data_IF_068186033605
#
_entry.id   IF_068186033605
#
_cell.length_a   1.000
_cell.length_b   1.000
_cell.length_c   1.000
_cell.angle_alpha   90.00
_cell.angle_beta   90.00
_cell.angle_gamma   90.00
#
_symmetry.space_group_name_H-M   'P 1'
#
loop_
_entity.id
_entity.type
_entity.pdbx_description
1 polymer ?
#
# COMPACT_ATOMS: atom_id res chain seq x y z
N UNK A 1 -0.57 -20.32 15.79
CA UNK A 1 1.05 -20.32 15.42
C UNK A 1 0.77 -20.84 13.82
N UNK A 2 0.59 -22.13 13.37
CA UNK A 2 0.51 -22.26 11.67
C UNK A 2 -0.22 -21.31 10.90
N UNK A 3 -1.43 -21.02 11.55
CA UNK A 3 -2.03 -20.06 10.41
C UNK A 3 -1.80 -18.64 9.86
N UNK A 4 -0.53 -17.91 11.27
CA UNK A 4 0.43 -17.16 11.17
C UNK A 4 1.59 -17.14 10.44
N UNK A 5 2.36 -18.46 10.50
CA UNK A 5 3.35 -18.66 9.36
C UNK A 5 2.55 -19.40 8.31
N UNK A 6 1.56 -19.25 7.64
CA UNK A 6 1.38 -19.58 6.41
C UNK A 6 0.73 -18.02 6.15
N UNK A 7 0.40 -17.21 6.95
CA UNK A 7 0.34 -15.87 6.06
C UNK A 7 1.61 -14.84 6.19
N UNK A 8 2.76 -15.41 6.76
CA UNK A 8 4.20 -15.14 6.65
C UNK A 8 5.11 -15.51 5.27
N UNK A 9 4.54 -16.71 5.16
CA UNK A 9 5.20 -17.66 4.10
C UNK A 9 4.40 -17.07 2.54
N UNK A 10 3.34 -16.52 2.47
CA UNK A 10 2.09 -16.13 1.58
C UNK A 10 2.90 -15.17 1.18
N UNK A 11 3.26 -14.01 2.28
CA UNK A 11 3.73 -12.54 1.94
C UNK A 11 5.15 -12.39 1.46
N UNK A 12 6.09 -13.83 1.27
CA UNK A 12 7.36 -14.14 1.22
C UNK A 12 7.74 -13.05 1.79
N UNK A 13 9.17 -12.66 0.99
CA UNK A 13 10.05 -11.51 1.68
C UNK A 13 11.50 -12.15 2.17
N UNK A 14 12.50 -11.34 2.30
CA UNK A 14 13.95 -11.68 2.21
C UNK A 14 14.56 -12.33 4.01
N UNK A 15 15.35 -12.75 3.86
CA UNK A 15 16.12 -13.71 5.49
C UNK A 15 16.12 -12.12 6.45
N UNK A 16 15.95 -12.21 7.58
CA UNK A 16 16.47 -11.34 8.47
C UNK A 16 18.06 -11.32 8.53
N UNK A 17 18.61 -11.03 9.72
CA UNK A 17 20.03 -10.82 10.29
C UNK A 17 20.37 -12.14 10.24
N UNK A 18 19.39 -13.07 10.42
CA UNK A 18 20.46 -14.16 10.81
C UNK A 18 20.21 -15.53 9.75
N UNK A 19 19.38 -14.69 8.64
CA UNK A 19 20.13 -14.91 7.42
C UNK A 19 19.24 -16.31 7.15
N UNK A 20 18.16 -16.86 7.61
CA UNK A 20 17.03 -17.54 7.60
C UNK A 20 15.96 -17.62 6.80
N UNK A 21 16.08 -17.93 5.21
CA UNK A 21 15.13 -17.74 4.87
C UNK A 21 13.64 -18.34 5.42
N UNK A 22 12.47 -18.28 4.60
CA UNK A 22 10.73 -19.06 4.91
C UNK A 22 11.46 -20.24 4.19
N UNK A 23 11.80 -21.14 3.30
CA UNK A 23 12.33 -22.36 3.31
C UNK A 23 12.54 -23.07 4.51
N UNK A 24 14.16 -22.53 4.57
CA UNK A 24 14.82 -23.32 6.15
C UNK A 24 14.13 -22.71 7.16
N UNK A 25 13.32 -22.18 7.37
CA UNK A 25 12.56 -22.14 8.57
C UNK A 25 10.95 -23.24 8.62
N UNK A 26 10.70 -23.57 7.34
CA UNK A 26 10.01 -24.13 7.08
C UNK A 26 10.14 -26.02 6.74
N UNK A 27 11.20 -26.01 7.03
CA UNK A 27 12.38 -27.67 6.76
C UNK A 27 11.71 -28.25 8.25
N UNK A 28 12.27 -27.29 9.75
CA UNK A 28 11.96 -27.70 10.47
C UNK A 28 10.76 -26.97 11.16
N UNK A 29 9.35 -26.74 10.88
CA UNK A 29 8.54 -25.79 11.29
C UNK A 29 8.08 -26.33 12.28
N UNK A 30 7.61 -27.24 12.88
CA UNK A 30 7.14 -27.58 14.04
C UNK A 30 7.78 -27.42 15.17
N UNK A 31 9.23 -27.88 15.00
CA UNK A 31 10.06 -27.41 16.12
C UNK A 31 10.49 -26.45 16.46
N UNK A 32 10.55 -24.98 15.46
CA UNK A 32 11.21 -23.69 15.63
C UNK A 32 9.08 -23.58 16.08
N UNK A 33 8.28 -23.92 15.94
CA UNK A 33 7.30 -23.38 16.29
C UNK A 33 7.13 -23.63 17.58
N UNK A 34 6.79 -24.89 17.83
CA UNK A 34 7.03 -24.92 19.44
C UNK A 34 8.26 -24.19 20.23
N UNK A 35 9.43 -24.03 19.76
CA UNK A 35 10.61 -23.84 20.61
C UNK A 35 10.23 -22.00 20.62
N UNK A 36 9.54 -21.21 19.34
CA UNK A 36 8.35 -20.04 19.45
C UNK A 36 7.41 -19.83 21.01
N UNK A 37 6.62 -21.05 20.74
CA UNK A 37 5.68 -21.14 21.58
C UNK A 37 5.84 -20.89 23.05
N UNK A 38 6.86 -21.97 23.48
CA UNK A 38 7.57 -21.93 24.58
C UNK A 38 8.17 -20.65 24.86
N UNK A 39 8.92 -20.30 24.17
CA UNK A 39 9.65 -19.12 24.44
C UNK A 39 8.38 -17.92 24.95
N UNK A 40 7.40 -17.63 24.02
CA UNK A 40 6.11 -16.76 23.99
C UNK A 40 5.74 -16.59 25.49
N UNK A 41 5.27 -17.81 25.90
CA UNK A 41 4.40 -18.79 27.16
C UNK A 41 5.10 -18.19 28.62
N UNK A 42 6.82 -18.95 28.17
CA UNK A 42 7.61 -18.28 29.54
C UNK A 42 8.10 -16.68 29.64
N UNK A 43 7.85 -16.21 28.84
CA UNK A 43 8.05 -14.84 28.34
C UNK A 43 9.91 -14.33 28.34
N UNK A 44 10.53 -15.83 27.70
CA UNK A 44 11.68 -15.75 26.97
C UNK A 44 11.84 -15.34 25.97
N UNK A 45 11.12 -15.45 25.37
CA UNK A 45 11.16 -14.27 23.33
C UNK A 45 11.77 -13.31 23.86
N UNK A 46 12.66 -12.84 23.06
CA UNK A 46 13.62 -11.74 22.48
C UNK A 46 13.76 -11.89 20.74
N UNK A 47 13.24 -10.43 20.35
CA UNK A 47 13.55 -10.24 18.82
C UNK A 47 14.37 -10.06 18.96
N UNK A 48 15.28 -10.63 17.66
CA UNK A 48 16.77 -10.04 16.85
C UNK A 48 16.24 -8.58 16.56
N UNK A 49 17.50 -7.86 16.20
CA UNK A 49 17.65 -6.61 15.66
C UNK A 49 17.09 -7.24 14.40
N UNK A 50 16.34 -5.70 13.53
CA UNK A 50 15.87 -5.78 12.34
C UNK A 50 17.28 -5.79 11.16
N UNK A 51 17.43 -6.40 10.39
CA UNK A 51 18.05 -5.97 9.44
C UNK A 51 17.97 -4.79 7.99
N UNK A 52 18.60 -4.06 8.07
CA UNK A 52 18.04 -2.34 7.54
C UNK A 52 18.40 -3.03 5.97
N UNK A 53 17.86 -2.48 5.00
CA UNK A 53 17.82 -1.85 3.53
C UNK A 53 17.21 -1.11 3.17
N UNK A 54 18.44 -0.30 2.50
CA UNK A 54 17.63 0.99 1.57
C UNK A 54 17.22 0.36 0.20
N UNK A 55 15.93 1.32 0.05
CA UNK A 55 15.06 0.86 -1.02
C UNK A 55 14.92 2.24 -1.66
N UNK A 56 15.45 2.43 -3.35
CA UNK A 56 15.17 3.66 -3.85
C UNK A 56 13.81 3.93 -3.82
N UNK A 57 13.26 5.13 -3.66
CA UNK A 57 11.38 6.18 -3.25
C UNK A 57 11.35 6.07 -5.24
N UNK A 58 11.73 5.44 -5.90
CA UNK A 58 11.42 5.36 -7.35
C UNK A 58 12.28 4.93 -8.70
N UNK A 59 12.34 4.62 -9.82
CA UNK A 59 13.30 3.63 -11.07
C UNK A 59 14.39 4.92 -11.08
N UNK A 60 14.13 6.25 -10.52
CA UNK A 60 15.51 7.57 -11.25
C UNK A 60 15.71 8.05 -9.43
N UNK A 61 15.01 7.41 -8.21
CA UNK A 61 15.23 8.19 -6.94
C UNK A 61 16.92 8.18 -6.76
N UNK A 62 17.46 9.23 -5.91
CA UNK A 62 18.47 8.84 -5.36
C UNK A 62 17.88 8.97 -4.31
N UNK A 63 16.67 9.65 -3.76
CA UNK A 63 16.38 9.28 -2.28
C UNK A 63 16.05 7.76 -2.28
N UNK A 64 16.46 7.41 -0.90
CA UNK A 64 16.16 5.89 -0.40
C UNK A 64 14.67 6.23 0.95
N UNK A 65 13.78 4.70 1.44
CA UNK A 65 13.83 4.65 1.84
C UNK A 65 14.19 3.17 3.34
N UNK A 66 14.25 3.48 4.71
CA UNK A 66 15.18 2.82 4.85
C UNK A 66 13.46 1.37 5.21
N UNK A 67 14.62 0.15 4.83
CA UNK A 67 13.47 -1.16 5.38
C UNK A 67 14.12 -1.49 6.06
N UNK A 68 13.03 -1.85 7.81
CA UNK A 68 13.63 -3.29 8.34
C UNK A 68 13.18 -4.05 7.69
N UNK A 69 13.70 -5.41 7.96
CA UNK A 69 13.55 -6.70 7.71
C UNK A 69 13.75 -7.96 9.03
N UNK A 70 12.58 -7.87 9.95
CA UNK A 70 12.84 -8.76 11.00
C UNK A 70 13.34 -10.17 10.45
N UNK A 71 13.38 -11.06 11.49
CA UNK A 71 13.66 -12.46 11.16
C UNK A 71 12.63 -13.80 10.99
N UNK A 72 12.49 -14.32 10.30
CA UNK A 72 10.72 -15.15 9.87
C UNK A 72 10.33 -15.42 11.13
N UNK A 73 11.42 -16.14 12.36
CA UNK A 73 10.53 -16.34 13.52
C UNK A 73 10.34 -14.87 14.24
N UNK A 74 10.82 -13.92 14.06
CA UNK A 74 9.96 -12.83 14.56
C UNK A 74 8.66 -12.14 13.93
N UNK A 75 9.17 -12.28 12.49
CA UNK A 75 7.60 -12.04 11.72
C UNK A 75 5.87 -13.34 12.29
N UNK A 76 6.33 -14.12 12.29
CA UNK A 76 5.59 -15.12 12.87
C UNK A 76 5.34 -14.54 14.47
N UNK A 77 5.79 -14.19 15.27
CA UNK A 77 5.39 -13.27 16.41
C UNK A 77 4.62 -12.31 16.55
N UNK A 78 5.23 -11.51 15.76
CA UNK A 78 3.86 -10.42 15.27
C UNK A 78 2.96 -10.62 14.72
N UNK A 79 2.99 -11.85 13.37
CA UNK A 79 1.93 -11.96 12.82
C UNK A 79 0.77 -12.97 13.90
N UNK A 80 1.31 -13.24 15.17
CA UNK A 80 0.38 -14.02 16.51
C UNK A 80 -0.37 -12.24 17.20
N UNK A 81 0.77 -11.51 17.66
CA UNK A 81 0.59 -10.39 17.92
C UNK A 81 -1.04 -9.58 17.53
N UNK A 82 -0.50 -9.59 15.98
CA UNK A 82 -1.41 -8.91 15.04
C UNK A 82 -2.64 -9.39 15.31
N UNK A 83 -2.90 -10.56 15.44
CA UNK A 83 -4.05 -11.41 15.37
C UNK A 83 -4.63 -11.18 16.79
N UNK A 84 -4.00 -11.14 17.36
CA UNK A 84 -4.55 -11.24 18.91
C UNK A 84 -4.88 -9.68 19.51
N UNK A 85 -4.68 -8.67 18.48
CA UNK A 85 -4.88 -7.38 19.34
C UNK A 85 -5.81 -6.86 17.88
N UNK A 86 -5.57 -7.37 16.64
CA UNK A 86 -6.89 -6.62 15.91
C UNK A 86 -8.30 -6.84 16.21
N UNK A 87 -8.51 -7.91 17.00
CA UNK A 87 -9.95 -8.19 17.31
C UNK A 87 -10.86 -7.03 18.20
N UNK A 88 -9.32 -6.72 19.22
CA UNK A 88 -9.81 -5.42 19.95
C UNK A 88 -9.81 -4.30 19.74
N UNK A 89 -9.27 -3.91 18.65
CA UNK A 89 -8.81 -2.68 18.07
C UNK A 89 -9.60 -2.29 17.09
N UNK A 90 -10.15 -3.32 15.84
CA UNK A 90 -10.64 -3.16 14.47
C UNK A 90 -12.12 -2.61 14.51
N UNK A 91 -12.92 -2.95 15.65
CA UNK A 91 -14.24 -1.98 16.09
C UNK A 91 -14.28 -1.29 16.55
N UNK A 92 -12.90 -0.56 17.14
CA UNK A 92 -12.48 0.94 17.67
C UNK A 92 -12.31 1.70 16.83
N UNK A 93 -11.64 1.59 15.48
CA UNK A 93 -11.42 2.70 14.25
C UNK A 93 -12.44 3.33 13.84
N UNK A 94 -12.54 4.50 13.67
CA UNK A 94 -13.43 5.10 12.53
C UNK A 94 -13.62 4.90 11.44
N UNK A 95 -14.63 5.32 11.09
CA UNK A 95 -15.03 4.27 9.69
C UNK A 95 -14.31 5.20 8.38
N UNK A 96 -13.79 6.21 8.81
CA UNK A 96 -12.66 7.40 7.58
C UNK A 96 -11.34 6.74 7.50
N UNK A 97 -11.23 5.64 8.87
CA UNK A 97 -9.79 5.00 8.32
C UNK A 97 -9.71 4.14 7.26
N UNK A 98 -9.02 4.07 6.15
CA UNK A 98 -9.38 2.98 5.37
C UNK A 98 -8.05 1.72 5.11
N UNK A 99 -7.04 2.19 5.74
CA UNK A 99 -5.97 1.80 5.17
C UNK A 99 -5.66 0.59 6.33
N UNK A 100 -4.65 -0.22 5.96
CA UNK A 100 -3.95 -1.62 6.54
C UNK A 100 -5.76 -1.71 7.49
N UNK A 101 -6.82 -2.12 6.85
CA UNK A 101 -7.85 -2.56 7.98
C UNK A 101 -8.13 -3.63 6.85
N UNK A 102 -9.26 -5.02 7.49
CA UNK A 102 -9.29 -5.81 7.13
C UNK A 102 -10.78 -5.39 6.56
N UNK A 103 -10.84 -5.81 5.36
CA UNK A 103 -12.02 -5.96 4.23
C UNK A 103 -12.07 -4.00 3.61
N UNK A 104 -10.95 -3.44 4.01
CA UNK A 104 -10.79 -1.93 3.78
C UNK A 104 -9.81 -1.40 2.88
N UNK A 105 -10.13 -0.70 1.37
CA UNK A 105 -8.83 -0.96 0.38
C UNK A 105 -9.19 0.90 0.42
N UNK A 106 -8.08 1.03 -0.66
CA UNK A 106 -7.68 2.26 -1.02
C UNK A 106 -8.92 3.29 -2.35
N UNK A 107 -9.76 2.31 -2.73
CA UNK A 107 -10.97 2.72 -3.63
C UNK A 107 -11.44 3.19 -2.64
N UNK A 108 -12.23 2.37 -1.54
CA UNK A 108 -13.61 3.05 -0.66
C UNK A 108 -12.75 4.40 -0.66
N UNK A 109 -11.25 4.04 0.50
CA UNK A 109 -11.43 6.37 0.77
C UNK A 109 -11.34 7.04 -0.29
N UNK A 110 -11.11 6.73 -1.72
CA UNK A 110 -11.32 7.56 -2.87
C UNK A 110 -12.81 7.52 -2.88
N UNK A 111 -13.69 6.67 -2.96
CA UNK A 111 -15.00 6.82 -3.43
C UNK A 111 -15.85 7.75 -1.69
N UNK A 112 -15.04 8.05 -0.83
CA UNK A 112 -15.72 8.65 0.53
C UNK A 112 -15.32 10.10 0.51
N UNK A 113 -13.63 10.00 -0.05
CA UNK A 113 -13.21 11.89 -0.54
C UNK A 113 -14.14 11.86 -1.72
N UNK A 114 -14.92 11.66 -2.71
CA UNK A 114 -15.58 11.68 -3.69
C UNK A 114 -17.11 12.10 -3.13
N UNK A 115 -17.86 11.41 -2.40
CA UNK A 115 -18.67 11.64 -1.67
C UNK A 115 -18.95 12.84 -1.01
N UNK A 116 -18.22 12.55 -0.19
CA UNK A 116 -17.51 14.39 0.71
C UNK A 116 -17.52 15.47 0.00
N UNK A 117 -16.96 15.40 -1.28
CA UNK A 117 -17.15 16.64 -2.58
C UNK A 117 -18.61 16.95 -3.06
N UNK A 118 -19.33 15.54 -2.94
CA UNK A 118 -20.62 16.28 -3.54
C UNK A 118 -21.68 16.66 -2.26
N UNK A 119 -21.23 16.58 -1.20
CA UNK A 119 -21.73 16.96 0.12
C UNK A 119 -21.73 18.69 -0.29
N UNK A 120 -20.58 19.33 -1.33
CA UNK A 120 -20.07 20.69 -1.34
C UNK A 120 -19.34 21.19 -0.46
N UNK A 121 -18.62 20.11 0.06
CA UNK A 121 -17.28 20.54 0.54
C UNK A 121 -15.66 20.27 -0.66
N UNK A 122 -15.38 21.91 -0.69
CA UNK A 122 -14.08 22.23 -2.27
C UNK A 122 -13.35 22.70 -1.70
N UNK A 123 -12.99 22.57 -0.09
CA UNK A 123 -11.24 22.92 0.04
C UNK A 123 -10.84 21.60 0.91
N UNK A 124 -9.64 21.39 0.87
CA UNK A 124 -8.90 20.15 1.16
C UNK A 124 -7.58 20.71 1.66
N UNK A 125 -7.35 20.45 3.25
CA UNK A 125 -6.03 20.04 3.87
C UNK A 125 -5.26 18.97 3.25
N UNK A 126 -4.67 18.66 2.41
CA UNK A 126 -4.05 17.88 2.27
C UNK A 126 -2.58 17.60 3.52
N UNK A 127 -2.60 16.65 4.15
CA UNK A 127 -1.87 16.59 5.36
C UNK A 127 -0.83 15.43 4.91
N UNK A 128 0.59 15.92 5.28
CA UNK A 128 1.87 14.23 5.27
C UNK A 128 2.05 14.57 7.03
N UNK A 129 2.58 13.47 7.69
CA UNK A 129 3.21 13.55 8.49
C UNK A 129 4.83 13.51 8.40
N UNK A 130 5.36 14.12 9.09
CA UNK A 130 7.32 14.26 8.71
C UNK A 130 7.46 12.66 9.16
N UNK A 131 7.81 11.78 8.65
CA UNK A 131 8.57 10.34 8.98
C UNK A 131 7.61 9.48 9.74
N UNK A 132 6.77 9.47 9.87
CA UNK A 132 6.04 9.23 10.64
C UNK A 132 6.00 7.54 11.21
N UNK A 133 6.34 6.74 10.63
CA UNK A 133 6.89 5.55 11.17
C UNK A 133 8.21 5.52 11.52
N UNK A 134 9.37 6.36 11.07
CA UNK A 134 10.15 6.51 12.11
C UNK A 134 10.65 7.56 12.95
N UNK A 135 8.97 8.56 13.56
CA UNK A 135 9.41 9.48 14.65
C UNK A 135 8.30 8.89 15.31
N UNK A 136 7.35 8.22 15.38
CA UNK A 136 6.03 7.63 15.91
C UNK A 136 6.70 7.39 17.47
N UNK A 137 6.78 7.99 18.46
CA UNK A 137 7.06 7.54 20.12
C UNK A 137 6.82 6.17 20.73
N UNK A 138 7.57 5.38 20.95
CA UNK A 138 7.12 4.46 21.97
C UNK A 138 6.30 4.20 22.85
N UNK A 139 6.26 5.86 23.71
CA UNK A 139 5.71 5.90 24.93
C UNK A 139 4.33 6.19 24.46
N UNK A 140 4.06 7.12 23.17
CA UNK A 140 3.23 7.01 22.63
C UNK A 140 2.05 5.78 22.03
N UNK A 141 2.74 4.53 21.68
CA UNK A 141 2.55 3.57 20.88
C UNK A 141 1.47 2.90 22.29
N UNK A 142 2.73 2.67 23.42
CA UNK A 142 2.29 2.18 25.02
C UNK A 142 1.28 2.68 25.34
N UNK A 143 0.99 3.49 25.24
CA UNK A 143 -0.16 4.51 25.92
C UNK A 143 -1.12 4.27 25.08
N UNK A 144 -1.25 4.08 24.11
CA UNK A 144 -2.59 3.98 23.30
C UNK A 144 -2.85 2.15 22.96
N UNK A 145 -1.75 1.61 23.33
CA UNK A 145 -2.50 0.15 23.50
C UNK A 145 -2.99 -0.44 24.67
N UNK A 146 -2.52 0.13 25.29
CA UNK A 146 -2.69 0.03 27.19
C UNK A 146 -4.29 0.52 27.30
N UNK A 147 -4.19 1.55 26.71
CA UNK A 147 -5.67 1.74 26.80
C UNK A 147 -7.19 0.78 27.48
N UNK A 148 -6.73 -0.16 26.13
CA UNK A 148 -7.54 -1.55 25.78
C UNK A 148 -6.68 -2.74 25.98
N UNK A 149 -5.73 -2.63 26.58
CA UNK A 149 -4.96 -4.09 26.67
C UNK A 149 -3.92 -4.27 27.82
N UNK A 150 -4.50 -5.28 29.06
CA UNK A 150 -4.36 -4.90 29.91
C UNK A 150 -3.61 -5.96 30.53
N UNK A 151 -3.01 -6.73 29.68
CA UNK A 151 -2.11 -8.15 29.86
C UNK A 151 -0.48 -7.01 29.81
N UNK A 152 0.03 -7.16 30.90
CA UNK A 152 1.14 -6.86 30.43
C UNK A 152 2.21 -8.06 30.21
N UNK A 153 2.42 -9.19 30.13
CA UNK A 153 2.74 -10.02 28.63
C UNK A 153 3.20 -9.65 27.68
N UNK A 154 1.31 -9.15 27.01
CA UNK A 154 1.06 -8.57 25.57
C UNK A 154 1.87 -7.19 25.51
N UNK A 155 1.85 -6.33 26.46
CA UNK A 155 2.64 -4.70 26.65
C UNK A 155 4.37 -5.35 26.58
N UNK A 156 4.69 -5.86 27.23
CA UNK A 156 6.20 -6.45 27.12
C UNK A 156 6.77 -6.91 25.72
N UNK A 157 5.70 -7.61 25.18
CA UNK A 157 5.94 -8.47 24.20
C UNK A 157 5.95 -7.03 23.24
N UNK A 158 4.91 -5.76 22.76
CA UNK A 158 5.14 -4.92 22.04
C UNK A 158 6.70 -4.32 22.15
N UNK A 159 6.43 -3.92 24.04
CA UNK A 159 7.85 -2.98 24.14
C UNK A 159 9.53 -3.77 23.23
N UNK A 160 9.35 -4.84 23.37
CA UNK A 160 10.59 -5.51 22.85
C UNK A 160 11.03 -5.59 21.59
N UNK A 161 9.44 -5.20 20.98
CA UNK A 161 9.73 -5.30 19.47
C UNK A 161 9.96 -4.37 19.02
N UNK A 162 9.39 -3.15 19.90
CA UNK A 162 9.92 -1.47 19.21
C UNK A 162 11.32 -1.43 19.85
N UNK A 163 11.57 -2.01 20.68
CA UNK A 163 13.06 -1.73 21.03
C UNK A 163 14.44 -2.68 20.87
N UNK A 164 13.99 -3.93 19.69
CA UNK A 164 14.78 -4.77 19.07
C UNK A 164 16.34 -4.26 18.36
N UNK A 165 16.40 -2.64 17.96
CA UNK A 165 16.93 -2.22 17.27
C UNK A 165 17.03 -2.71 15.73
N UNK A 166 17.99 -2.20 15.37
CA UNK A 166 18.20 -2.51 13.31
C UNK A 166 19.98 -2.60 13.16
N UNK A 167 19.61 -3.15 12.42
CA UNK A 167 21.48 -3.53 12.14
C UNK A 167 22.02 -3.44 10.62
N UNK A 168 22.81 -2.40 10.30
CA UNK A 168 22.41 -1.95 9.23
C UNK A 168 24.00 -1.87 9.20
N UNK A 169 24.39 -2.48 7.88
CA UNK A 169 26.05 -2.61 7.69
C UNK A 169 27.28 -3.31 8.71
N UNK A 170 26.39 -4.09 9.03
CA UNK A 170 27.16 -5.12 10.72
C UNK A 170 26.95 -4.31 11.93
N UNK A 171 26.19 -2.51 11.92
CA UNK A 171 26.54 -2.05 13.19
C UNK A 171 25.20 -2.37 13.81
N UNK A 172 25.19 -2.39 15.41
CA UNK A 172 23.96 -2.43 15.71
C UNK A 172 23.48 -1.34 16.19
N UNK A 173 22.28 -0.37 15.76
CA UNK A 173 22.03 0.83 16.09
C UNK A 173 20.66 1.00 17.10
N UNK A 174 20.77 0.86 18.22
CA UNK A 174 19.45 0.87 19.13
C UNK A 174 18.13 1.52 18.34
N UNK A 175 17.23 1.12 18.98
CA UNK A 175 15.95 2.07 18.61
C UNK A 175 15.36 2.36 19.76
N UNK A 176 14.98 4.29 19.55
CA UNK A 176 14.71 4.88 20.98
C UNK A 176 13.09 5.79 20.55
N UNK A 177 12.75 5.47 19.35
CA UNK A 177 11.43 5.93 18.86
C UNK A 177 11.40 4.95 16.93
N UNK A 178 10.20 5.53 17.10
CA UNK A 178 9.71 4.82 15.30
C UNK A 178 9.07 3.45 15.61
N UNK A 179 8.45 3.32 15.04
CA UNK A 179 7.85 1.12 14.45
C UNK A 179 8.87 1.23 12.95
N UNK A 180 9.24 0.02 12.82
CA UNK A 180 10.24 -0.03 12.28
C UNK A 180 9.35 -0.43 10.47
N UNK A 181 9.73 0.23 9.38
CA UNK A 181 8.88 0.28 8.12
C UNK A 181 9.02 -1.17 7.65
N UNK A 182 7.95 -2.61 7.88
CA UNK A 182 8.52 -3.75 7.66
C UNK A 182 8.15 -4.42 8.32
N UNK A 183 8.28 -3.96 9.62
CA UNK A 183 7.44 -4.85 10.55
C UNK A 183 6.16 -5.60 10.47
N UNK A 184 5.48 -6.98 10.72
CA UNK A 184 4.39 -7.02 10.88
C UNK A 184 3.14 -6.23 11.22
N UNK A 185 3.97 -6.30 12.47
CA UNK A 185 2.79 -5.51 13.42
C UNK A 185 2.69 -4.18 13.45
N UNK A 186 3.62 -3.09 12.64
CA UNK A 186 3.85 -1.79 13.03
C UNK A 186 2.55 -0.91 11.82
N UNK A 187 2.04 -1.49 11.40
CA UNK A 187 0.61 -1.10 10.58
C UNK A 187 -0.78 -1.05 11.38
N UNK A 188 -0.49 -1.73 12.29
CA UNK A 188 -1.89 -2.14 13.50
C UNK A 188 -1.52 -1.13 14.52
N UNK A 189 -0.35 -0.95 14.63
CA UNK A 189 0.40 0.04 15.73
C UNK A 189 0.19 1.43 15.20
N UNK A 190 0.18 1.37 14.14
CA UNK A 190 0.43 3.01 13.48
C UNK A 190 -1.49 3.48 13.68
N UNK A 191 -2.34 2.22 12.92
CA UNK A 191 -3.65 2.78 13.61
C UNK A 191 -3.53 3.19 14.60
N UNK A 192 -3.72 2.12 15.88
CA UNK A 192 -4.04 2.35 17.05
C UNK A 192 -3.66 3.89 17.58
N UNK A 193 -2.59 4.66 17.50
CA UNK A 193 -2.28 5.63 17.56
C UNK A 193 -2.85 6.71 16.60
N UNK A 194 -3.36 6.57 15.37
CA UNK A 194 -3.68 7.80 14.54
C UNK A 194 -5.47 7.67 15.06
N UNK A 195 -5.76 6.61 15.24
CA UNK A 195 -7.33 6.39 15.70
C UNK A 195 -7.62 7.63 16.91
N UNK A 196 -6.64 8.02 17.61
CA UNK A 196 -6.93 9.29 18.52
C UNK A 196 -6.82 10.35 17.13
N UNK A 197 -6.48 11.10 16.63
CA UNK A 197 -6.78 12.17 15.55
C UNK A 197 -7.88 12.04 15.01
N UNK A 198 -8.47 10.51 14.79
CA UNK A 198 -9.52 10.18 13.63
C UNK A 198 -10.86 10.76 14.39
N UNK A 199 -10.63 10.44 16.06
CA UNK A 199 -11.81 10.72 16.83
C UNK A 199 -11.98 12.22 16.95
N UNK A 200 -10.84 12.60 17.42
CA UNK A 200 -10.48 14.13 17.76
C UNK A 200 -10.87 15.04 16.14
N UNK A 201 -10.85 14.71 15.20
CA UNK A 201 -11.82 15.75 13.94
C UNK A 201 -13.11 15.45 13.87
N UNK A 202 -13.13 14.13 14.16
CA UNK A 202 -14.94 13.55 14.34
C UNK A 202 -15.50 14.25 15.01
N UNK A 203 -14.85 14.71 16.33
CA UNK A 203 -15.70 14.80 17.63
C UNK A 203 -15.54 16.92 17.22
N UNK A 204 -14.64 17.36 16.90
CA UNK A 204 -14.53 18.41 16.24
C UNK A 204 -15.73 18.80 14.84
N UNK A 205 -16.44 17.81 14.46
CA UNK A 205 -17.13 18.26 13.40
C UNK A 205 -16.45 18.10 11.74
N UNK A 206 -15.11 18.26 12.03
CA UNK A 206 -14.77 17.81 10.64
C UNK A 206 -14.92 16.38 9.40
N UNK A 207 -14.58 16.87 8.57
CA UNK A 207 -15.09 15.48 7.41
C UNK A 207 -13.27 15.39 6.68
N UNK A 208 -13.50 14.35 6.55
CA UNK A 208 -12.03 13.47 6.37
C UNK A 208 -11.89 12.28 6.12
N UNK A 209 -10.59 11.56 5.41
CA UNK A 209 -10.71 10.47 5.36
C UNK A 209 -8.73 10.23 5.04
N UNK A 210 -8.49 8.96 5.59
CA UNK A 210 -7.31 8.75 5.94
C UNK A 210 -7.13 7.34 5.46
N UNK A 211 -6.10 6.99 4.83
CA UNK A 211 -5.73 5.53 4.25
C UNK A 211 -3.91 5.26 4.95
N UNK A 212 -3.60 5.03 5.73
CA UNK A 212 -2.17 4.96 7.06
C UNK A 212 -2.10 6.42 7.46
N UNK A 213 -0.90 6.60 7.37
CA UNK A 213 -0.29 8.46 7.39
C UNK A 213 -1.03 9.23 6.30
N UNK A 214 -1.09 8.76 5.39
CA UNK A 214 -2.18 9.88 4.15
C UNK A 214 -3.29 10.07 4.50
N UNK A 215 -3.64 11.32 4.53
CA UNK A 215 -5.27 12.11 5.28
C UNK A 215 -5.53 13.03 4.64
N UNK A 216 -6.58 13.09 4.11
CA UNK A 216 -7.19 14.35 3.34
C UNK A 216 -8.45 15.14 4.61
N UNK A 217 -8.41 16.52 4.79
CA UNK A 217 -9.38 16.81 5.59
C UNK A 217 -10.15 17.85 4.66
N UNK A 218 -11.57 17.59 4.69
CA UNK A 218 -12.32 18.22 3.57
C UNK A 218 -13.23 19.43 4.11
N UNK A 219 -13.44 20.58 3.61
CA UNK A 219 -13.68 21.58 4.04
C UNK A 219 -14.49 22.31 3.69
N UNK A 220 -15.61 23.14 3.76
CA UNK A 220 -16.35 24.08 3.22
C UNK A 220 -15.89 25.34 2.53
N UNK A 221 -15.41 25.29 3.07
CA UNK A 221 -14.84 27.13 3.49
C UNK A 221 -13.04 27.59 3.53
N UNK A 222 -12.36 28.35 2.71
CA UNK A 222 -10.84 28.04 3.13
C UNK A 222 -10.78 28.57 4.48
N UNK A 223 -11.37 29.27 5.21
CA UNK A 223 -11.63 29.37 6.96
C UNK A 223 -11.51 28.35 7.45
N UNK A 224 -12.10 27.36 7.34
CA UNK A 224 -12.22 25.90 7.85
C UNK A 224 -11.09 25.36 7.42
N UNK A 225 -10.39 25.69 6.32
CA UNK A 225 -9.16 24.62 6.51
C UNK A 225 -8.14 25.00 6.95
N UNK A 226 -8.03 26.08 7.34
CA UNK A 226 -6.93 26.95 8.08
C UNK A 226 -7.09 26.78 9.58
N UNK A 227 -8.41 26.25 9.99
CA UNK A 227 -8.69 25.97 11.26
C UNK A 227 -8.47 24.65 11.40
N UNK A 228 -8.97 23.70 10.26
CA UNK A 228 -8.45 22.31 10.21
C UNK A 228 -6.43 22.37 10.63
N UNK A 229 -6.13 23.09 9.71
CA UNK A 229 -4.96 22.76 9.54
C UNK A 229 -4.19 23.21 11.51
N UNK A 230 -5.06 24.22 11.49
CA UNK A 230 -4.21 24.18 13.43
C UNK A 230 -4.73 23.58 14.10
N UNK A 231 -5.49 22.89 14.33
CA UNK A 231 -6.11 21.42 14.64
C UNK A 231 -5.17 20.23 14.61
N UNK A 232 -5.34 19.96 13.57
CA UNK A 232 -4.84 19.11 13.48
C UNK A 232 -3.43 19.04 13.69
N UNK A 233 -2.51 20.23 13.77
CA UNK A 233 -1.31 20.17 14.21
C UNK A 233 -0.96 20.07 15.52
N UNK A 234 -2.09 20.79 16.15
CA UNK A 234 -2.25 20.48 17.79
C UNK A 234 -2.42 19.04 18.42
N UNK A 235 -3.23 18.80 17.48
CA UNK A 235 -3.74 17.00 17.77
C UNK A 235 -2.51 16.43 17.67
N UNK A 236 -1.17 16.55 16.57
CA UNK A 236 -0.26 15.78 16.39
C UNK A 236 1.14 16.28 17.26
N UNK A 237 1.00 17.38 17.11
CA UNK A 237 2.40 17.91 18.21
C UNK A 237 2.09 17.45 19.98
N UNK A 238 0.92 18.02 20.25
CA UNK A 238 0.57 17.80 21.82
C UNK A 238 0.21 16.35 22.22
N UNK A 239 -0.65 15.67 21.37
CA UNK A 239 -0.96 14.72 21.77
C UNK A 239 -0.57 13.06 21.28
N UNK A 240 0.59 13.47 20.39
CA UNK A 240 0.76 12.45 19.65
C UNK A 240 2.33 12.19 19.62
N UNK A 241 2.96 13.51 20.06
CA UNK A 241 4.22 14.04 19.46
C UNK A 241 4.57 13.67 18.38
N UNK A 242 4.22 14.35 17.22
CA UNK A 242 4.25 14.22 15.82
C UNK A 242 3.89 15.65 15.13
N UNK A 243 4.67 15.43 14.03
CA UNK A 243 4.76 16.98 12.99
C UNK A 243 3.91 16.52 11.75
N UNK A 244 3.43 17.66 11.50
CA UNK A 244 3.29 17.70 10.03
C UNK A 244 4.31 18.32 8.72
N UNK A 245 4.40 17.83 8.23
CA UNK A 245 5.38 17.86 7.20
C UNK A 245 5.51 19.47 6.41
N UNK A 246 5.86 20.60 6.37
CA UNK A 246 5.52 21.83 6.16
C UNK A 246 5.76 21.87 4.85
N UNK A 247 6.90 21.12 4.05
CA UNK A 247 6.69 21.29 2.40
C UNK A 247 5.40 20.87 1.83
N UNK A 248 4.80 19.44 2.23
CA UNK A 248 4.09 18.19 1.77
C UNK A 248 2.54 18.94 2.44
N UNK A 249 2.43 19.81 3.35
CA UNK A 249 1.01 19.76 4.32
C UNK A 249 0.58 21.22 3.25
N UNK A 250 -0.36 21.28 2.58
CA UNK A 250 -0.80 22.49 2.25
C UNK A 250 -2.20 22.24 1.66
N UNK A 251 -3.63 23.48 1.91
CA UNK A 251 -4.57 23.69 1.71
C UNK A 251 -4.99 23.85 0.00
N UNK A 252 -5.55 23.13 -0.45
CA UNK A 252 -6.00 23.27 -2.34
C UNK A 252 -7.62 23.45 -1.84
N UNK A 253 -7.89 23.42 -3.45
CA UNK A 253 -9.40 23.50 -3.78
C UNK A 253 -9.23 21.97 -4.44
N UNK A 254 -10.80 21.68 -4.03
CA UNK A 254 -11.56 20.56 -5.55
C UNK A 254 -11.13 20.99 -6.73
N UNK A 255 -11.64 22.42 -7.44
CA UNK A 255 -11.53 22.75 -8.27
C UNK A 255 -9.90 22.48 -9.09
N UNK A 256 -8.67 22.87 -8.12
CA UNK A 256 -7.85 22.56 -8.69
C UNK A 256 -7.05 21.33 -8.99
N UNK A 257 -7.66 20.66 -7.67
CA UNK A 257 -7.74 19.12 -7.82
C UNK A 257 -6.27 18.65 -6.78
N UNK A 258 -6.08 17.75 -5.93
CA UNK A 258 -5.19 17.33 -5.49
C UNK A 258 -4.98 15.64 -5.69
N UNK A 259 -3.53 15.30 -5.55
CA UNK A 259 -3.27 13.87 -5.33
C UNK A 259 -3.08 13.11 -4.15
N UNK A 260 -4.40 11.71 -4.04
CA UNK A 260 -4.59 11.19 -3.03
C UNK A 260 -4.31 9.90 -3.76
N UNK A 261 -4.19 9.08 -2.65
CA UNK A 261 -3.73 7.30 -3.08
C UNK A 261 -3.89 7.35 -4.60
N UNK A 262 -2.29 8.18 -5.55
CA UNK A 262 -2.00 7.35 -7.17
C UNK A 262 -2.83 7.96 -7.03
N UNK A 263 -4.10 9.00 -7.18
CA UNK A 263 -4.83 9.35 -8.70
C UNK A 263 -5.04 10.93 -7.81
N UNK A 264 -5.51 12.04 -8.78
CA UNK A 264 -5.20 13.32 -9.15
C UNK A 264 -7.03 13.45 -9.10
N UNK A 265 -7.50 14.34 -8.07
CA UNK A 265 -9.27 14.25 -7.93
C UNK A 265 -9.13 15.57 -8.14
N UNK A 266 -10.42 16.10 -8.77
CA UNK A 266 -10.82 17.27 -9.10
C UNK A 266 -11.89 17.20 -9.21
N UNK A 267 -12.46 18.47 -9.55
CA UNK A 267 -14.54 18.67 -9.64
C UNK A 267 -14.52 18.29 -11.25
N UNK A 268 -13.56 17.54 -11.92
CA UNK A 268 -13.43 17.61 -13.77
C UNK A 268 -13.58 16.15 -13.65
N UNK A 269 -12.30 15.71 -12.46
CA UNK A 269 -11.63 14.42 -13.64
C UNK A 269 -11.41 13.61 -12.51
N UNK A 270 -11.65 11.95 -12.07
CA UNK A 270 -10.56 11.49 -10.80
C UNK A 270 -9.42 10.89 -12.38
N UNK A 271 -8.22 10.87 -12.23
CA UNK A 271 -7.30 10.27 -12.90
C UNK A 271 -6.29 9.87 -11.97
N UNK A 272 -5.47 9.23 -13.28
CA UNK A 272 -4.25 8.54 -12.41
C UNK A 272 -2.93 9.63 -12.37
N UNK A 273 -2.42 9.98 -11.27
CA UNK A 273 -1.69 11.09 -10.78
C UNK A 273 -0.13 10.90 -11.85
N UNK A 274 0.39 12.51 -12.28
CA UNK A 274 1.52 12.47 -13.11
C UNK A 274 2.73 11.37 -12.65
N UNK A 275 2.85 11.46 -11.10
CA UNK A 275 3.84 10.56 -10.68
C UNK A 275 3.82 9.16 -10.67
N UNK A 276 2.37 8.61 -10.92
CA UNK A 276 1.66 7.49 -11.27
C UNK A 276 1.99 7.04 -12.00
N UNK A 277 1.37 7.37 -13.45
CA UNK A 277 1.87 7.53 -14.82
C UNK A 277 2.97 7.36 -15.40
N UNK A 278 3.63 8.35 -15.19
CA UNK A 278 5.75 7.57 -15.08
C UNK A 278 6.13 6.48 -14.36
N UNK A 279 5.45 6.33 -13.04
CA UNK A 279 6.09 4.99 -13.38
C UNK A 279 5.38 3.70 -13.61
N UNK A 280 4.10 3.94 -14.64
CA UNK A 280 3.97 2.66 -14.87
C UNK A 280 4.82 2.68 -16.20
N UNK A 281 5.19 4.11 -17.14
CA UNK A 281 6.07 4.24 -18.23
C UNK A 281 7.65 3.94 -18.09
N UNK A 282 7.77 3.77 -16.83
CA UNK A 282 9.46 3.57 -16.71
C UNK A 282 9.35 1.86 -16.39
N UNK A 283 8.11 1.14 -15.98
CA UNK A 283 8.28 -0.21 -15.78
C UNK A 283 8.10 -0.85 -16.85
N UNK A 284 7.23 0.00 -17.81
CA UNK A 284 6.94 -0.85 -19.38
C UNK A 284 8.26 -0.73 -20.00
N UNK A 285 9.36 0.65 -19.89
CA UNK A 285 10.49 0.29 -20.71
C UNK A 285 11.24 -0.51 -20.32
N UNK A 286 11.46 -0.71 -19.16
CA UNK A 286 12.60 -1.82 -18.50
C UNK A 286 12.11 -3.02 -19.14
N UNK A 287 10.37 -3.31 -19.23
CA UNK A 287 10.10 -4.83 -19.67
C UNK A 287 10.33 -4.90 -21.38
N UNK A 288 10.29 -3.54 -22.27
CA UNK A 288 9.97 -2.93 -23.34
C UNK A 288 11.74 -2.71 -24.13
N UNK A 289 12.78 -3.14 -23.79
CA UNK A 289 13.81 -3.07 -24.07
C UNK A 289 14.18 -3.26 -25.71
N UNK A 290 14.63 -2.59 -26.60
CA UNK A 290 14.72 -3.03 -27.98
C UNK A 290 15.62 -4.03 -28.37
N UNK A 291 16.54 -4.37 -27.18
CA UNK A 291 17.61 -5.46 -27.36
C UNK A 291 16.72 -7.21 -27.15
N UNK A 292 15.97 -6.71 -26.44
CA UNK A 292 15.27 -7.88 -25.55
C UNK A 292 14.23 -9.00 -26.58
N UNK A 293 14.17 -9.99 -27.07
CA UNK A 293 13.22 -10.63 -27.46
C UNK A 293 11.62 -10.14 -27.25
N UNK A 294 10.79 -10.04 -28.28
CA UNK A 294 9.35 -10.46 -27.87
C UNK A 294 9.12 -11.44 -27.71
N UNK A 295 8.94 -12.98 -26.80
CA UNK A 295 8.39 -13.62 -26.36
C UNK A 295 7.23 -14.21 -25.28
N UNK A 296 7.20 -15.03 -25.38
CA UNK A 296 5.97 -15.65 -24.30
C UNK A 296 5.43 -15.25 -22.81
N UNK A 297 7.56 -14.98 -22.35
CA UNK A 297 7.99 -14.59 -20.99
C UNK A 297 7.86 -13.08 -21.03
N UNK A 298 8.10 -12.47 -21.91
CA UNK A 298 8.09 -10.82 -22.08
C UNK A 298 6.71 -10.72 -22.03
N UNK A 299 5.78 -10.72 -22.91
CA UNK A 299 4.23 -10.82 -22.95
C UNK A 299 3.71 -10.97 -21.60
N UNK A 300 3.85 -11.90 -20.98
CA UNK A 300 3.42 -12.21 -19.95
C UNK A 300 3.66 -11.35 -18.52
N UNK A 301 5.14 -10.90 -18.04
CA UNK A 301 5.94 -9.64 -17.51
C UNK A 301 4.51 -8.27 -17.62
N UNK A 302 4.58 -7.93 -18.77
CA UNK A 302 4.02 -7.42 -19.53
C UNK A 302 2.78 -7.10 -19.34
N UNK A 303 1.90 -8.55 -19.26
CA UNK A 303 0.71 -8.33 -18.53
C UNK A 303 -0.01 -8.26 -17.32
N UNK A 304 1.02 -8.72 -16.58
CA UNK A 304 1.16 -8.54 -14.85
C UNK A 304 1.05 -7.06 -14.47
N UNK A 305 1.63 -6.25 -15.63
CA UNK A 305 2.14 -5.04 -15.29
C UNK A 305 0.74 -4.09 -15.73
N UNK A 306 0.52 -4.59 -16.99
CA UNK A 306 -0.97 -3.80 -17.27
C UNK A 306 -2.19 -4.15 -16.39
N UNK A 307 -2.30 -5.37 -16.05
CA UNK A 307 -3.56 -5.96 -15.78
C UNK A 307 -3.73 -5.18 -14.04
N UNK A 308 -2.09 -4.93 -13.48
CA UNK A 308 -2.47 -4.69 -12.30
C UNK A 308 -2.41 -3.32 -12.30
N UNK A 309 -2.17 -2.34 -12.88
CA UNK A 309 -1.99 -0.94 -13.22
C UNK A 309 -3.43 -0.75 -13.63
N UNK A 310 -4.61 -1.47 -14.61
CA UNK A 310 -5.58 -1.37 -14.76
C UNK A 310 -6.67 -2.02 -13.91
N UNK A 311 -6.53 -2.68 -12.84
CA UNK A 311 -7.26 -3.36 -11.92
C UNK A 311 -7.13 -1.96 -10.99
N UNK A 312 -6.21 -1.14 -10.48
CA UNK A 312 -6.36 0.03 -9.57
C UNK A 312 -6.89 1.39 -10.21
N UNK A 313 -6.56 1.33 -11.25
CA UNK A 313 -6.76 2.90 -11.56
C UNK A 313 -8.57 3.00 -12.59
N UNK A 314 -8.64 1.60 -13.55
CA UNK A 314 -10.15 1.84 -14.06
C UNK A 314 -11.16 1.41 -13.11
N UNK A 315 -11.32 2.26 -12.52
CA UNK A 315 -12.75 2.24 -10.83
C UNK A 315 -14.06 3.24 -11.66
N UNK A 316 -14.62 2.87 -11.20
CA UNK A 316 -16.78 3.17 -11.84
C UNK A 316 -16.37 4.67 -11.75
N UNK A 317 -15.39 5.54 -10.64
CA UNK A 317 -15.36 6.92 -10.55
C UNK A 317 -14.34 7.06 -11.34
N UNK A 318 -13.47 6.57 -11.89
CA UNK A 318 -12.36 7.23 -13.15
C UNK A 318 -12.30 7.94 -14.24
N UNK A 319 -12.20 8.96 -14.20
CA UNK A 319 -12.27 9.40 -16.10
C UNK A 319 -10.70 8.95 -16.74
N UNK A 320 -10.34 7.82 -17.02
CA UNK A 320 -8.88 7.08 -17.30
C UNK A 320 -9.28 6.76 -18.84
N UNK A 321 -9.79 6.60 -19.31
CA UNK A 321 -10.30 5.86 -20.18
C UNK A 321 -9.30 6.38 -21.74
N UNK A 322 -9.94 7.87 -22.17
CA UNK A 322 -8.74 8.29 -22.78
C UNK A 322 -7.37 8.48 -23.07
N UNK A 323 -6.92 8.16 -21.58
CA UNK A 323 -5.55 8.46 -21.04
C UNK A 323 -5.01 6.86 -21.22
N UNK A 324 -5.83 5.84 -20.62
CA UNK A 324 -5.49 4.56 -21.16
C UNK A 324 -5.53 4.18 -22.84
N UNK A 325 -6.00 4.90 -23.56
CA UNK A 325 -6.55 4.24 -24.98
C UNK A 325 -4.67 5.55 -25.33
N UNK A 326 -4.32 6.17 -24.71
CA UNK A 326 -2.58 6.85 -25.62
C UNK A 326 -1.84 5.89 -24.82
N UNK A 327 -1.97 5.58 -23.28
CA UNK A 327 -0.82 4.44 -22.94
C UNK A 327 -0.89 3.26 -23.91
N UNK A 328 -2.13 2.86 -24.45
CA UNK A 328 -2.04 1.37 -25.36
C UNK A 328 -1.00 1.57 -26.40
N UNK A 329 -1.52 2.93 -26.77
CA UNK A 329 -1.18 3.37 -28.32
C UNK A 329 0.67 2.88 -28.12
N UNK A 330 1.07 3.57 -27.10
CA UNK A 330 2.68 4.03 -26.50
C UNK A 330 3.37 2.36 -26.20
N UNK A 331 2.25 1.73 -25.77
CA UNK A 331 3.16 0.18 -25.53
C UNK A 331 3.11 -0.10 -26.82
N UNK A 332 2.09 -0.41 -27.76
CA UNK A 332 2.23 -1.04 -29.10
C UNK A 332 3.62 -0.71 -29.85
N UNK A 333 3.57 0.97 -29.55
CA UNK A 333 4.91 1.41 -30.71
C UNK A 333 6.06 0.87 -29.78
N UNK A 334 6.37 0.92 -28.15
CA UNK A 334 7.41 0.07 -27.65
C UNK A 334 7.53 -1.24 -28.23
N UNK A 335 6.49 -2.28 -28.36
CA UNK A 335 6.62 -3.46 -28.49
C UNK A 335 7.05 -3.65 -30.33
N UNK A 336 6.50 -2.31 -31.00
CA UNK A 336 6.68 -2.72 -32.43
C UNK A 336 8.32 -2.19 -32.52
N UNK A 337 8.98 -1.51 -31.54
CA UNK A 337 10.80 -1.42 -31.48
C UNK A 337 11.43 -2.53 -31.06
N UNK A 338 11.14 -2.93 -30.51
CA UNK A 338 11.42 -4.27 -29.96
C UNK A 338 11.12 -5.68 -30.84
N UNK A 339 10.04 -5.37 -31.64
CA UNK A 339 10.32 -6.70 -32.82
C UNK A 339 11.29 -6.24 -33.68
N UNK A 340 10.66 -5.45 -34.28
CA UNK A 340 11.67 -4.65 -35.34
C UNK A 340 13.00 -4.43 -35.38
N UNK A 341 13.73 -4.17 -33.82
CA UNK A 341 15.09 -3.67 -33.23
C UNK A 341 15.50 -2.64 -33.87
N UNK A 342 14.52 -1.73 -34.30
CA UNK A 342 14.03 -0.28 -34.37
C UNK A 342 13.16 0.82 -34.51
N UNK A 343 12.82 1.88 -34.54
CA UNK A 343 12.05 3.05 -34.35
C UNK A 343 11.74 3.56 -36.04
N UNK A 344 10.50 2.78 -36.84
CA UNK A 344 9.97 3.66 -38.01
C UNK A 344 8.17 3.66 -37.67
N UNK A 345 7.57 4.79 -37.85
CA UNK A 345 6.44 4.47 -37.98
C UNK A 345 5.48 3.79 -38.78
N UNK A 346 6.25 3.52 -40.36
CA UNK A 346 5.76 2.89 -41.23
C UNK A 346 5.30 1.45 -40.74
N UNK A 347 6.30 0.81 -39.49
CA UNK A 347 6.00 -0.87 -39.13
C UNK A 347 4.43 -0.42 -38.09
N UNK A 348 3.27 0.60 -38.16
CA UNK A 348 2.71 0.79 -38.14
C UNK A 348 1.61 0.19 -39.03
N UNK A 349 1.79 0.13 -39.86
CA UNK A 349 0.81 -0.63 -41.07
C UNK A 349 0.69 -2.19 -41.18
N UNK A 350 2.83 -2.86 -40.97
CA UNK A 350 3.00 -3.52 -40.83
C UNK A 350 2.29 -4.58 -40.06
N UNK A 351 2.85 -3.79 -38.87
CA UNK A 351 2.15 -4.63 -37.19
C UNK A 351 0.99 -3.74 -36.09
N UNK A 352 -0.30 -4.26 -37.05
CA UNK A 352 -1.36 -4.00 -36.66
C UNK A 352 -2.04 -3.89 -35.16
N UNK A 353 -2.72 -3.23 -34.10
CA UNK A 353 -2.99 -3.38 -32.95
C UNK A 353 -3.50 -4.66 -32.35
N UNK A 354 -4.38 -5.56 -33.89
CA UNK A 354 -5.00 -6.80 -33.47
C UNK A 354 -3.26 -8.49 -34.13
N UNK A 355 -2.60 -7.99 -34.46
CA UNK A 355 -1.33 -8.51 -33.88
C UNK A 355 -1.08 -8.81 -32.89
N UNK A 356 -0.29 -7.80 -31.84
CA UNK A 356 -0.03 -7.41 -30.30
C UNK A 356 -1.23 -8.44 -29.63
N UNK A 357 -2.82 -7.95 -29.80
CA UNK A 357 -3.48 -8.44 -28.75
C UNK A 357 -3.90 -10.18 -29.13
N UNK A 358 -3.91 -10.62 -30.62
CA UNK A 358 -4.83 -11.56 -31.06
C UNK A 358 -3.72 -12.52 -31.04
N UNK A 359 -2.49 -12.61 -31.98
CA UNK A 359 -1.36 -13.46 -31.96
C UNK A 359 -0.63 -13.58 -30.42
N UNK A 360 -0.35 -12.17 -29.66
CA UNK A 360 0.60 -12.26 -28.84
C UNK A 360 0.12 -12.36 -27.43
N UNK A 361 -1.76 -11.74 -27.38
CA UNK A 361 -2.65 -12.18 -26.39
C UNK A 361 -1.78 -10.77 -25.68
N UNK A 362 -1.23 -10.04 -25.80
CA UNK A 362 -1.20 -8.55 -25.03
C UNK A 362 -2.56 -8.26 -24.84
N UNK A 363 -2.67 -7.69 -23.19
CA UNK A 363 -3.80 -6.70 -22.80
C UNK A 363 -3.53 -5.37 -23.28
N UNK A 364 -4.67 -4.88 -22.81
CA UNK A 364 -5.09 -3.44 -23.34
C UNK A 364 -5.54 -3.15 -21.92
N UNK A 365 -4.97 -1.74 -21.59
CA UNK A 365 -5.60 -0.95 -20.18
C UNK A 365 -7.03 -0.80 -20.48
N UNK A 366 -7.57 -0.30 -21.45
CA UNK A 366 -8.75 0.37 -22.00
C UNK A 366 -9.97 -0.97 -21.58
N UNK A 367 -9.41 -2.09 -21.65
CA UNK A 367 -10.21 -3.14 -21.59
C UNK A 367 -10.31 -3.77 -20.62
N UNK A 368 -10.23 -2.76 -19.47
CA UNK A 368 -10.45 -2.75 -18.65
C UNK A 368 -11.45 -1.53 -17.35
N UNK A 369 -11.54 -0.49 -18.37
CA UNK A 369 -12.77 0.40 -17.99
C UNK A 369 -13.78 -0.19 -18.26
N UNK A 370 -14.73 0.12 -17.13
CA UNK A 370 -16.08 0.15 -17.46
C UNK A 370 -16.80 0.67 -18.18
N UNK A 371 -17.41 0.65 -19.09
CA UNK A 371 -18.64 1.00 -20.20
C UNK A 371 -19.29 1.90 -19.66
N UNK A 372 -19.19 3.15 -19.50
CA UNK A 372 -19.68 4.33 -19.56
C UNK A 372 -20.56 4.08 -20.64
N UNK A 373 -21.81 3.43 -20.79
CA UNK A 373 -22.69 2.69 -21.87
C UNK A 373 -23.58 3.01 -21.44
N UNK A 374 -24.79 4.14 -21.21
CA UNK A 374 -26.66 3.78 -20.97
C UNK A 374 -26.62 2.00 -20.58
N UNK A 375 -27.41 1.98 -19.59
CA UNK A 375 -28.25 0.71 -18.89
C UNK A 375 -28.36 -0.34 -20.25
N UNK A 376 -27.52 -1.45 -18.99
CA UNK A 376 -27.69 -2.59 -19.63
C UNK A 376 -26.67 -3.62 -18.42
N UNK A 377 -27.04 -5.28 -17.74
CA UNK A 377 -26.54 -5.80 -17.39
C UNK A 377 -25.29 -5.66 -18.03
N UNK A 378 -24.07 -5.49 -17.41
CA UNK A 378 -22.65 -6.46 -17.93
C UNK A 378 -22.64 -7.47 -16.13
N UNK A 379 -22.77 -8.56 -17.02
CA UNK A 379 -22.03 -9.59 -16.26
C UNK A 379 -20.51 -9.47 -15.94
N UNK A 380 -20.12 -9.60 -15.25
CA UNK A 380 -18.33 -9.36 -14.91
C UNK A 380 -18.18 -10.86 -15.62
N UNK A 381 -17.66 -10.93 -16.69
CA UNK A 381 -16.72 -11.75 -17.00
C UNK A 381 -15.83 -12.15 -16.32
N UNK A 382 -15.33 -13.47 -16.03
CA UNK A 382 -13.94 -13.86 -14.67
C UNK A 382 -13.71 -15.08 -15.81
N UNK A 383 -12.43 -15.06 -16.68
CA UNK A 383 -11.96 -15.95 -17.24
C UNK A 383 -11.91 -16.87 -15.92
N UNK A 384 -12.70 -18.12 -16.49
CA UNK A 384 -12.72 -19.10 -15.46
C UNK A 384 -11.78 -19.84 -16.35
N UNK A 385 -10.23 -20.60 -15.60
CA UNK A 385 -9.19 -21.25 -16.45
C UNK A 385 -10.22 -22.79 -15.74
N UNK A 386 -10.46 -23.53 -17.22
CA UNK A 386 -10.69 -24.69 -17.09
C UNK A 386 -9.89 -25.83 -16.86
N UNK A 387 -9.83 -26.33 -15.92
CA UNK A 387 -9.65 -27.59 -15.82
C UNK A 387 -10.76 -28.65 -15.23
N UNK A 388 -11.04 -29.01 -16.78
CA UNK A 388 -12.18 -30.53 -16.60
C UNK A 388 -11.26 -31.68 -15.83
N UNK A 389 -11.78 -32.38 -15.25
CA UNK A 389 -11.34 -33.76 -14.85
C UNK A 389 -12.33 -34.42 -14.60
N UNK A 390 -12.68 -35.13 -15.62
CA UNK A 390 -13.74 -36.29 -16.50
C UNK A 390 -13.89 -37.93 -15.16
N UNK A 391 -14.65 -38.32 -14.82
CA UNK A 391 -14.51 -39.68 -14.70
C UNK A 391 -14.56 -39.98 -13.30
N UNK A 392 -14.74 -40.89 -12.65
CA UNK A 392 -15.88 -42.03 -12.84
C UNK A 392 -17.29 -42.88 -12.38
N UNK A 393 -18.01 -43.03 -12.20
CA UNK A 393 -19.09 -43.59 -11.62
C UNK A 393 -18.31 -44.81 -10.79
N UNK A 394 -19.03 -45.25 -10.00
CA UNK A 394 -19.81 -46.10 -9.09
C UNK A 394 -20.04 -46.03 -7.63
#
# INVERSE_FOLDING_TARGET
MKQAFKTVRRNRGAAGVDKISIDIFEANLQENLDALMRDLKTGRFRPKPLRRVHIPKGPRSKKTRPLGIPVVRDRVAQEILRRLLNPIFEPLFHDASKGFRPGRNCHQALEMAIEIHRLGYRYVLDADIMGFFDHLPHSVIMKAVARHVADGKVLDLIQRFLTAGVMEDGVFKPTTGGTPQGGVASPLLANIVLNHLDWQLDGAGYRFVRYADDFVVLCRTHQEAQEAHEFVQRVLEEDLELQLSPEKTHITTYGKGYEFLGFKLSSRSCRMRAKSEQKFKDKIRSLTVRKHNLDAKAVEKLNQVIRGTANYFATSFATVRWRFQKLDSWIRMRLRCMKRKRKNYNDNRKLRARYFRVKLGVLTLEEFCVGTGTHGNAHRVIPRNGATLTGVAR
#
